data_IF_259330440084
#
_entry.id   IF_259330440084
#
_cell.length_a   1.000
_cell.length_b   1.000
_cell.length_c   1.000
_cell.angle_alpha   90.00
_cell.angle_beta   90.00
_cell.angle_gamma   90.00
#
_symmetry.space_group_name_H-M   'P 1'
#
loop_
_entity.id
_entity.type
_entity.pdbx_description
1 polymer ?
#
# COMPACT_ATOMS: atom_id res chain seq x y z
N UNK A 1 -14.55 14.92 -20.81
CA UNK A 1 -14.22 14.03 -20.46
C UNK A 1 -12.84 13.76 -20.06
N UNK A 2 -11.85 14.99 -20.72
CA UNK A 2 -10.45 15.09 -20.40
C UNK A 2 -10.08 15.77 -18.87
N UNK A 3 -10.89 16.39 -18.59
CA UNK A 3 -10.50 16.95 -17.34
C UNK A 3 -9.85 16.42 -16.60
N UNK A 4 -10.45 15.22 -15.63
CA UNK A 4 -10.59 14.66 -14.84
C UNK A 4 -9.35 13.89 -14.87
N UNK A 5 -9.04 12.87 -16.02
CA UNK A 5 -8.08 11.84 -15.89
C UNK A 5 -6.90 13.04 -15.46
N UNK A 6 -6.34 14.26 -16.40
CA UNK A 6 -5.43 15.17 -16.47
C UNK A 6 -4.78 15.89 -14.63
N UNK A 7 -6.33 15.96 -14.15
CA UNK A 7 -6.05 16.41 -12.69
C UNK A 7 -5.50 15.00 -11.76
N UNK A 8 -6.02 13.95 -12.08
CA UNK A 8 -5.56 12.47 -11.16
C UNK A 8 -4.27 12.10 -11.69
N UNK A 9 -3.35 12.53 -12.85
CA UNK A 9 -1.99 12.19 -13.11
C UNK A 9 -1.22 13.21 -12.49
N UNK A 10 -1.53 14.42 -12.06
CA UNK A 10 -0.97 15.81 -11.41
C UNK A 10 -0.87 15.35 -10.14
N UNK A 11 -2.39 14.83 -9.50
CA UNK A 11 -2.19 14.52 -7.98
C UNK A 11 -1.38 13.04 -8.06
N UNK A 12 -1.20 12.45 -8.60
CA UNK A 12 -0.30 11.23 -8.74
C UNK A 12 0.94 11.40 -8.54
N UNK A 13 1.49 12.37 -9.39
CA UNK A 13 2.94 13.31 -9.37
C UNK A 13 3.36 13.83 -8.59
N UNK A 14 2.33 14.71 -8.02
CA UNK A 14 2.44 15.10 -6.81
C UNK A 14 2.75 14.65 -5.40
N UNK A 15 1.85 13.58 -5.56
CA UNK A 15 2.36 12.89 -4.36
C UNK A 15 3.55 11.76 -4.30
N UNK A 16 4.15 11.45 -5.78
CA UNK A 16 4.91 10.64 -5.56
C UNK A 16 6.37 11.83 -5.27
N UNK A 17 6.50 12.86 -5.64
CA UNK A 17 6.98 14.28 -5.58
C UNK A 17 6.88 14.27 -4.05
N UNK A 18 6.35 13.95 -3.33
CA UNK A 18 6.35 14.48 -1.87
C UNK A 18 6.77 13.04 -1.06
N UNK A 19 6.66 12.14 -1.84
CA UNK A 19 7.18 10.93 -0.97
C UNK A 19 8.21 10.82 -1.22
N UNK A 20 9.17 11.36 -2.73
CA UNK A 20 10.61 11.12 -2.95
C UNK A 20 11.25 11.83 -1.98
N UNK A 21 10.93 12.99 -1.85
CA UNK A 21 11.28 14.18 -1.11
C UNK A 21 11.45 13.76 0.13
N UNK A 22 10.61 13.34 1.33
CA UNK A 22 10.20 13.30 2.53
C UNK A 22 11.25 12.03 2.79
N UNK A 23 11.32 11.32 2.31
CA UNK A 23 12.65 10.18 1.99
C UNK A 23 13.98 10.49 1.52
N UNK A 24 14.10 11.55 0.69
CA UNK A 24 15.36 12.26 0.93
C UNK A 24 16.01 13.08 1.78
N UNK A 25 14.63 13.62 2.53
CA UNK A 25 15.19 14.27 3.65
C UNK A 25 15.44 13.61 4.98
N UNK A 26 15.29 12.07 5.31
CA UNK A 26 15.05 11.64 6.83
C UNK A 26 17.14 11.40 6.57
N UNK A 27 17.11 11.65 7.34
CA UNK A 27 18.93 11.32 8.52
C UNK A 27 19.34 9.79 8.12
N UNK A 28 20.85 9.80 8.39
CA UNK A 28 20.90 8.06 7.65
C UNK A 28 20.13 6.66 8.89
N UNK A 29 20.26 7.39 9.83
CA UNK A 29 19.72 7.16 11.25
C UNK A 29 17.89 6.68 10.63
N UNK A 30 17.30 8.11 10.86
CA UNK A 30 15.85 7.86 10.27
C UNK A 30 15.81 6.47 9.29
N UNK A 31 16.65 6.09 8.33
CA UNK A 31 16.24 5.74 6.92
C UNK A 31 16.84 4.14 7.84
N UNK A 32 18.07 4.21 8.47
CA UNK A 32 18.51 2.68 9.09
C UNK A 32 17.03 2.13 9.90
N UNK A 33 16.44 3.12 10.93
CA UNK A 33 14.92 2.99 11.55
C UNK A 33 13.74 2.57 10.95
N UNK A 34 13.44 3.01 9.97
CA UNK A 34 12.28 2.52 8.77
C UNK A 34 12.58 1.60 8.50
N UNK A 35 13.86 0.99 7.40
CA UNK A 35 14.08 -0.05 6.54
C UNK A 35 14.47 -0.96 7.49
N UNK A 36 14.33 -1.09 8.26
CA UNK A 36 14.80 -2.44 9.34
C UNK A 36 16.18 -2.58 9.80
N UNK A 37 17.10 -2.06 9.14
CA UNK A 37 18.22 -1.83 9.04
C UNK A 37 18.79 -2.51 7.73
N UNK A 38 18.44 -1.29 7.33
CA UNK A 38 18.58 -1.94 5.80
C UNK A 38 18.30 -3.22 5.25
N UNK A 39 17.57 -4.15 5.56
CA UNK A 39 16.82 -5.18 5.31
C UNK A 39 15.93 -4.64 3.89
N UNK A 40 15.46 -3.95 3.80
CA UNK A 40 14.41 -3.02 3.16
C UNK A 40 14.98 -1.77 2.35
N UNK A 41 15.14 -1.30 0.87
CA UNK A 41 15.62 -0.20 0.15
C UNK A 41 14.28 0.70 0.35
N UNK A 42 14.77 2.54 0.56
CA UNK A 42 14.07 3.21 0.66
C UNK A 42 12.61 2.74 -0.01
N UNK A 43 12.72 2.88 -1.20
CA UNK A 43 11.63 2.52 -2.37
C UNK A 43 10.98 1.40 -1.89
N UNK A 44 11.29 0.18 -1.25
CA UNK A 44 9.89 -0.59 -0.82
C UNK A 44 9.46 0.11 -0.23
N UNK A 45 9.59 0.78 0.88
CA UNK A 45 8.53 1.62 1.25
C UNK A 45 7.19 2.82 0.86
N UNK A 46 7.64 3.15 -0.92
CA UNK A 46 7.05 4.02 -1.09
C UNK A 46 5.49 3.44 -1.57
N UNK A 47 4.41 4.04 -1.04
CA UNK A 47 3.26 4.09 -1.45
C UNK A 47 2.87 4.67 -2.81
N UNK A 48 3.36 5.42 -3.74
CA UNK A 48 2.63 6.10 -4.69
C UNK A 48 1.88 5.58 -5.73
N UNK A 49 2.42 4.02 -5.42
CA UNK A 49 1.51 3.08 -6.47
C UNK A 49 0.17 2.94 -5.86
N UNK A 50 0.01 2.52 -4.80
CA UNK A 50 -1.12 2.23 -3.97
C UNK A 50 -2.11 3.37 -4.09
N UNK A 51 -1.70 4.38 -3.69
CA UNK A 51 -2.13 6.11 -4.11
C UNK A 51 -2.65 5.82 -5.85
N UNK A 52 -2.08 5.73 -6.33
CA UNK A 52 -2.62 5.43 -7.86
C UNK A 52 -3.66 5.01 -8.11
N UNK A 53 -3.51 3.97 -7.61
CA UNK A 53 -4.99 2.78 -7.74
C UNK A 53 -5.92 2.61 -6.52
N UNK A 54 -5.47 4.06 -5.56
CA UNK A 54 -7.04 4.53 -4.59
C UNK A 54 -7.99 5.27 -5.47
N UNK A 55 -6.63 6.25 -5.67
CA UNK A 55 -7.21 7.06 -6.63
C UNK A 55 -7.98 7.22 -8.16
N UNK A 56 -7.41 6.24 -9.02
CA UNK A 56 -8.30 5.50 -9.55
C UNK A 56 -9.74 4.52 -9.15
N UNK A 57 -10.25 4.52 -8.10
CA UNK A 57 -11.13 3.90 -7.22
C UNK A 57 -10.55 2.47 -7.57
N UNK A 58 -10.20 1.92 -7.84
CA UNK A 58 -9.40 0.73 -8.33
C UNK A 58 -9.38 -0.29 -6.62
N UNK A 59 -8.97 0.63 -5.70
CA UNK A 59 -8.85 -0.28 -3.99
C UNK A 59 -9.95 0.54 -3.56
N UNK A 60 -10.51 0.12 -2.08
CA UNK A 60 -11.39 0.46 -1.27
C UNK A 60 -10.68 1.41 -0.55
N UNK A 61 -8.90 0.84 0.20
CA UNK A 61 -8.35 1.68 0.67
C UNK A 61 -6.72 1.25 0.37
N UNK A 62 -5.96 1.58 1.66
CA UNK A 62 -4.63 1.55 1.68
C UNK A 62 -4.11 1.32 3.26
N UNK A 63 -3.50 0.55 3.31
CA UNK A 63 -2.73 0.06 4.64
C UNK A 63 -1.33 1.27 4.49
N UNK A 64 -1.25 2.01 5.37
CA UNK A 64 0.09 2.87 5.19
C UNK A 64 0.97 1.97 6.58
N UNK A 65 1.90 1.07 5.70
CA UNK A 65 2.27 0.44 7.09
C UNK A 65 4.23 0.31 6.32
N UNK A 66 5.00 0.37 7.53
CA UNK A 66 6.24 0.44 7.47
C UNK A 66 6.33 -0.84 8.30
N UNK A 67 7.63 -1.87 7.89
CA UNK A 67 7.80 -3.29 8.31
C UNK A 67 8.42 -2.85 10.21
N UNK A 68 9.11 -1.67 10.07
CA UNK A 68 9.53 -1.77 11.64
C UNK A 68 8.66 -1.43 12.44
N UNK A 69 7.15 -1.47 12.11
CA UNK A 69 5.79 -1.46 13.08
C UNK A 69 5.93 -2.66 13.78
N UNK A 70 6.28 -3.77 13.40
CA UNK A 70 6.34 -4.99 13.83
C UNK A 70 7.73 -4.98 15.18
N UNK A 71 8.15 -4.25 15.20
CA UNK A 71 9.32 -4.14 16.39
C UNK A 71 8.93 -2.47 17.10
N UNK A 72 7.92 -2.01 16.80
CA UNK A 72 8.07 -0.94 17.35
C UNK A 72 7.83 -0.25 18.79
N UNK A 73 7.31 -1.71 18.95
CA UNK A 73 6.98 -1.82 20.60
C UNK A 73 8.70 -1.66 21.58
N UNK A 74 9.66 -1.27 20.85
CA UNK A 74 10.71 -1.37 21.12
C UNK A 74 11.59 0.05 20.63
N UNK A 75 11.40 0.66 19.57
CA UNK A 75 11.63 2.04 18.99
C UNK A 75 10.58 2.85 18.89
N UNK A 76 10.54 4.04 19.72
CA UNK A 76 9.33 5.40 19.44
C UNK A 76 9.28 6.05 18.88
N UNK A 77 10.12 5.96 17.63
CA UNK A 77 11.39 6.62 16.59
C UNK A 77 10.57 6.33 15.31
N UNK A 78 9.95 4.89 15.09
CA UNK A 78 9.26 4.64 13.74
C UNK A 78 7.93 4.83 14.29
N UNK A 79 6.90 5.42 14.94
CA UNK A 79 5.97 6.45 15.46
C UNK A 79 5.79 7.40 14.96
N UNK A 80 6.87 7.97 15.59
CA UNK A 80 6.96 10.14 14.89
C UNK A 80 7.19 9.83 13.42
N UNK A 81 8.47 9.57 13.09
CA UNK A 81 8.67 8.96 11.62
C UNK A 81 7.51 8.63 10.61
N UNK A 82 6.56 7.92 10.88
CA UNK A 82 5.66 7.39 9.91
C UNK A 82 4.25 9.01 10.52
N UNK A 83 4.28 9.11 11.85
CA UNK A 83 3.79 10.87 12.22
C UNK A 83 3.91 11.69 10.79
N UNK A 84 5.18 11.84 11.26
CA UNK A 84 5.58 12.84 9.67
C UNK A 84 5.76 12.45 8.92
N UNK A 85 5.90 11.58 7.73
CA UNK A 85 5.60 10.58 6.56
C UNK A 85 3.95 11.50 6.66
N UNK A 86 3.23 11.28 6.99
CA UNK A 86 1.75 11.08 7.30
C UNK A 86 1.31 12.51 7.28
N UNK A 87 1.99 13.40 7.21
CA UNK A 87 1.96 15.27 8.04
C UNK A 87 2.42 15.59 6.47
N UNK A 88 3.73 15.23 6.13
CA UNK A 88 4.33 15.70 4.96
C UNK A 88 3.92 15.07 3.88
N UNK A 89 3.01 13.78 3.45
CA UNK A 89 3.41 13.16 1.92
C UNK A 89 1.06 13.37 1.90
N UNK A 90 0.84 12.61 3.03
CA UNK A 90 -0.36 12.27 3.08
C UNK A 90 -1.75 13.01 3.11
N UNK A 91 -1.50 13.89 3.72
CA UNK A 91 -2.58 15.14 4.14
C UNK A 91 -2.22 15.69 3.13
N UNK A 92 -1.43 16.17 2.60
CA UNK A 92 -0.96 17.28 1.75
C UNK A 92 -1.70 16.64 0.12
N UNK A 93 -1.24 15.41 0.23
CA UNK A 93 -2.00 15.02 -1.15
C UNK A 93 -3.46 14.68 -0.97
N UNK A 94 -4.27 14.46 -0.03
CA UNK A 94 -5.81 14.62 0.28
C UNK A 94 -6.44 15.36 -0.04
N UNK A 95 -5.66 16.91 0.65
CA UNK A 95 -6.35 17.76 1.58
C UNK A 95 -7.67 18.57 0.53
N UNK A 96 -7.30 18.57 -0.89
CA UNK A 96 -8.18 18.96 -1.85
C UNK A 96 -9.55 18.15 -1.52
N UNK A 97 -9.34 16.79 -1.74
CA UNK A 97 -10.13 15.75 -2.02
C UNK A 97 -10.37 14.95 -0.66
N UNK A 98 -10.73 15.91 0.77
CA UNK A 98 -11.06 15.79 1.46
C UNK A 98 -12.57 15.52 2.13
N UNK A 99 -13.74 15.20 0.75
CA UNK A 99 -14.88 14.47 0.99
C UNK A 99 -14.92 13.36 0.12
N UNK A 100 -13.53 12.88 -0.47
CA UNK A 100 -13.88 11.63 -1.32
C UNK A 100 -12.94 10.53 -0.43
N UNK A 101 -11.76 11.35 0.54
CA UNK A 101 -10.46 9.91 1.50
C UNK A 101 -11.11 10.28 2.98
N UNK A 102 -10.75 9.55 3.82
CA UNK A 102 -10.88 9.48 4.94
C UNK A 102 -9.37 8.67 5.38
N UNK A 103 -8.41 9.13 6.49
CA UNK A 103 -7.11 9.24 6.54
C UNK A 103 -7.72 8.64 8.51
N UNK A 104 -6.98 7.56 9.08
CA UNK A 104 -7.54 7.29 10.12
C UNK A 104 -6.18 5.96 10.92
N UNK A 105 -5.71 6.30 11.78
CA UNK A 105 -5.08 5.64 12.59
C UNK A 105 -5.63 4.68 13.11
N UNK A 106 -5.12 3.18 13.02
CA UNK A 106 -5.60 2.03 13.60
C UNK A 106 -4.94 1.60 15.12
N UNK A 107 -5.43 1.44 15.49
CA UNK A 107 -5.67 1.00 16.91
C UNK A 107 -5.88 -0.60 17.72
N UNK A 108 -5.23 -1.11 17.91
CA UNK A 108 -5.27 -2.33 18.46
C UNK A 108 -5.97 -3.62 17.62
N UNK A 109 -5.31 -3.60 16.28
CA UNK A 109 -5.56 -4.18 15.12
C UNK A 109 -4.78 -4.92 14.68
N UNK A 110 -4.72 -6.52 14.45
CA UNK A 110 -3.99 -7.36 13.98
C UNK A 110 -4.46 -8.03 13.14
N UNK A 111 -3.77 -8.96 12.54
CA UNK A 111 -4.10 -9.74 10.84
C UNK A 111 -3.43 -10.97 11.98
N UNK A 112 -3.83 -12.64 11.50
CA UNK A 112 -3.08 -13.99 11.48
C UNK A 112 -1.21 -13.45 11.03
N UNK A 113 -0.84 -12.50 10.14
CA UNK A 113 0.21 -12.19 9.53
C UNK A 113 1.15 -10.78 9.93
N UNK A 114 0.30 -10.18 10.44
CA UNK A 114 0.99 -8.81 10.90
C UNK A 114 0.25 -8.01 12.15
N UNK A 115 1.15 -7.22 12.97
CA UNK A 115 0.72 -6.72 13.75
C UNK A 115 0.42 -4.67 13.16
N UNK A 116 -1.10 -4.87 13.11
CA UNK A 116 -1.34 -3.86 12.80
C UNK A 116 -1.53 -2.07 13.06
N UNK A 117 -1.26 -2.26 14.89
CA UNK A 117 -1.18 -1.53 15.35
C UNK A 117 -0.16 0.09 15.62
N UNK A 118 -0.95 0.98 15.24
CA UNK A 118 -0.09 2.42 14.94
C UNK A 118 0.04 2.61 13.10
N UNK A 119 -0.67 1.48 12.49
CA UNK A 119 -0.60 1.54 11.30
C UNK A 119 -1.90 2.76 10.79
N UNK A 120 -1.59 3.07 9.50
CA UNK A 120 -2.14 4.02 8.85
C UNK A 120 -3.67 3.31 8.00
N UNK A 121 -4.65 4.09 7.48
CA UNK A 121 -5.62 3.83 6.38
C UNK A 121 -5.85 4.95 5.92
N UNK A 122 -5.70 4.90 4.62
CA UNK A 122 -6.58 5.91 3.47
C UNK A 122 -7.63 5.18 3.10
N UNK A 123 -8.88 5.42 3.27
CA UNK A 123 -9.94 5.33 2.65
C UNK A 123 -10.89 5.80 1.96
N UNK A 124 -11.04 5.33 0.46
CA UNK A 124 -12.15 5.76 -0.54
C UNK A 124 -13.15 5.57 0.16
N UNK A 125 -13.60 6.82 0.71
CA UNK A 125 -15.40 6.83 1.07
C UNK A 125 -15.84 6.93 -0.32
N UNK A 126 -15.86 7.31 -1.39
CA UNK A 126 -16.31 6.68 -3.00
C UNK A 126 -16.88 5.05 -3.37
N UNK A 127 -16.16 4.55 -2.62
CA UNK A 127 -16.05 3.30 -3.02
C UNK A 127 -16.64 2.14 -2.10
N UNK A 128 -17.48 1.46 -3.36
CA UNK A 128 -18.35 0.58 -3.18
C UNK A 128 -18.67 -0.16 -1.89
N UNK A 129 -17.00 -0.78 -1.37
CA UNK A 129 -16.78 -1.53 -0.18
C UNK A 129 -15.99 -0.38 1.18
N UNK A 130 -16.39 1.18 1.00
CA UNK A 130 -15.63 2.10 2.11
C UNK A 130 -16.55 1.41 3.57
N UNK A 131 -17.70 0.52 3.45
CA UNK A 131 -18.65 0.83 4.65
C UNK A 131 -17.97 -0.31 5.12
N UNK A 132 -17.43 -1.37 3.98
CA UNK A 132 -16.87 -3.27 4.96
C UNK A 132 -15.54 -2.57 5.38
N UNK A 133 -14.50 -1.92 4.44
CA UNK A 133 -13.57 -1.24 4.98
C UNK A 133 -13.53 -0.99 6.50
N UNK A 134 -14.87 0.06 6.78
CA UNK A 134 -15.18 0.48 8.14
C UNK A 134 -15.15 -0.31 9.02
N UNK A 135 -16.00 -1.22 9.03
CA UNK A 135 -16.42 -2.36 9.80
C UNK A 135 -15.38 -3.17 9.74
N UNK A 136 -14.25 -3.27 9.16
CA UNK A 136 -12.98 -4.34 9.09
C UNK A 136 -12.13 -3.56 10.25
N UNK A 137 -12.10 -2.47 10.05
CA UNK A 137 -11.07 -1.99 11.01
C UNK A 137 -11.37 -1.26 12.37
N UNK A 138 -12.64 -0.91 12.06
CA UNK A 138 -12.75 0.74 13.22
C UNK A 138 -14.35 -0.34 13.99
N UNK A 139 -15.09 -1.19 13.94
CA UNK A 139 -16.14 -1.78 14.62
C UNK A 139 -15.49 -1.75 16.17
N UNK A 140 -15.76 -1.18 17.33
CA UNK A 140 -15.28 -1.30 18.67
C UNK A 140 -15.31 -2.44 19.14
N UNK A 141 -14.76 -3.05 19.78
CA UNK A 141 -14.32 -4.25 20.43
C UNK A 141 -14.46 -3.90 22.02
N UNK A 142 -15.65 -3.75 22.33
CA UNK A 142 -15.97 -3.41 23.62
C UNK A 142 -15.32 -4.18 24.20
N UNK A 143 -14.85 -5.47 24.50
CA UNK A 143 -13.69 -6.54 25.74
C UNK A 143 -12.65 -5.72 25.49
N UNK A 144 -12.15 -5.04 24.80
CA UNK A 144 -11.05 -4.22 24.97
C UNK A 144 -9.62 -4.98 24.80
N UNK A 145 -9.67 -6.05 23.43
CA UNK A 145 -9.06 -6.82 23.43
C UNK A 145 -8.63 -6.54 21.60
N UNK A 146 -7.33 -6.98 21.48
CA UNK A 146 -7.03 -6.51 20.00
C UNK A 146 -7.97 -6.98 18.88
N UNK A 147 -8.43 -6.75 17.75
CA UNK A 147 -9.13 -6.80 16.59
C UNK A 147 -8.00 -7.51 15.99
N UNK A 148 -8.42 -9.01 15.39
CA UNK A 148 -7.86 -9.71 14.35
C UNK A 148 -8.56 -10.04 13.45
N UNK A 149 -8.26 -9.46 12.32
CA UNK A 149 -8.92 -9.22 11.31
C UNK A 149 -8.30 -10.27 10.27
N UNK A 150 -9.71 -10.94 9.71
CA UNK A 150 -9.24 -12.81 9.03
C UNK A 150 -8.39 -11.99 7.49
N UNK A 151 -7.63 -13.43 7.27
CA UNK A 151 -6.82 -12.70 5.85
C UNK A 151 -7.55 -12.60 4.76
N UNK A 152 -8.84 -13.36 4.39
CA UNK A 152 -10.11 -13.20 3.92
C UNK A 152 -10.22 -11.90 3.68
N UNK A 153 -10.47 -11.03 4.96
CA UNK A 153 -11.07 -9.63 5.24
C UNK A 153 -9.81 -8.53 4.33
N UNK A 154 -8.25 -9.09 5.10
CA UNK A 154 -7.46 -8.43 4.69
C UNK A 154 -7.22 -8.39 3.49
N UNK A 155 -7.34 -9.55 2.89
CA UNK A 155 -7.41 -9.61 0.95
C UNK A 155 -8.64 -8.83 0.75
N UNK A 156 -9.51 -8.63 0.68
CA UNK A 156 -11.00 -8.14 0.14
C UNK A 156 -10.55 -6.66 0.45
N UNK A 157 -10.30 -6.22 1.93
CA UNK A 157 -10.31 -4.53 1.98
C UNK A 157 -8.97 -3.56 1.42
N UNK A 158 -8.21 -4.73 0.74
CA UNK A 158 -6.77 -4.42 0.36
C UNK A 158 -6.90 -4.52 -0.76
N UNK A 159 -8.02 -5.52 -1.61
CA UNK A 159 -8.22 -5.70 -2.90
C UNK A 159 -7.03 -6.73 -3.53
N UNK A 160 -6.46 -7.41 -2.99
CA UNK A 160 -5.62 -8.77 -3.14
C UNK A 160 -6.65 -9.75 -3.78
N UNK A 161 -6.48 -10.49 -4.97
CA UNK A 161 -6.81 -11.47 -5.69
C UNK A 161 -7.13 -12.71 -4.73
N UNK A 162 -6.57 -13.03 -3.70
CA UNK A 162 -6.29 -14.06 -3.11
C UNK A 162 -5.87 -13.53 -1.77
N UNK A 163 -6.55 -14.24 -0.63
CA UNK A 163 -5.87 -14.37 0.69
C UNK A 163 -4.81 -15.62 1.23
N UNK A 164 -4.22 -15.12 2.32
CA UNK A 164 -3.18 -15.98 2.64
C UNK A 164 -3.58 -16.40 3.40
N UNK A 165 -3.12 -18.27 3.65
CA UNK A 165 -3.60 -19.41 4.59
C UNK A 165 -3.57 -18.15 6.38
N UNK A 166 -4.16 -19.13 6.82
CA UNK A 166 -4.15 -18.65 8.32
C UNK A 166 -3.05 -19.39 9.22
N UNK A 167 -2.75 -20.31 8.25
CA UNK A 167 -1.64 -21.68 9.64
C UNK A 167 -0.76 -22.41 9.12
N UNK A 168 -0.76 -22.41 7.54
CA UNK A 168 0.65 -23.41 6.76
C UNK A 168 1.84 -22.60 6.46
N UNK A 169 2.80 -23.06 7.30
CA UNK A 169 4.32 -22.74 6.64
C UNK A 169 4.75 -23.46 5.91
N UNK A 170 4.20 -24.76 5.84
CA UNK A 170 4.62 -26.28 4.94
C UNK A 170 4.21 -25.85 3.35
N UNK A 171 3.39 -24.88 3.35
CA UNK A 171 2.64 -24.60 1.51
C UNK A 171 3.71 -22.87 1.22
N UNK A 172 4.94 -23.02 1.31
CA UNK A 172 5.58 -22.21 1.05
C UNK A 172 6.31 -22.18 -0.76
N UNK A 173 6.39 -23.40 -1.29
CA UNK A 173 6.50 -23.56 -2.50
C UNK A 173 5.56 -23.47 -3.72
N UNK A 174 4.33 -23.20 -2.96
CA UNK A 174 3.10 -22.84 -3.93
C UNK A 174 2.82 -21.00 -3.57
N UNK A 175 3.69 -20.69 -3.02
CA UNK A 175 3.34 -19.54 -2.80
C UNK A 175 4.60 -18.82 -4.22
N UNK A 176 3.51 -17.24 -4.65
CA UNK A 176 4.53 -16.71 -6.07
C UNK A 176 5.18 -15.30 -5.55
N UNK A 177 5.55 -14.57 -5.33
CA UNK A 177 5.73 -13.12 -5.26
C UNK A 177 5.12 -12.71 -6.39
N UNK A 178 4.28 -11.63 -6.40
CA UNK A 178 3.79 -10.78 -7.22
C UNK A 178 3.76 -9.04 -7.17
N UNK A 179 4.53 -8.63 -8.31
CA UNK A 179 4.66 -7.44 -8.43
C UNK A 179 4.22 -6.49 -9.56
N UNK A 180 3.45 -5.59 -9.43
CA UNK A 180 2.90 -4.87 -10.39
C UNK A 180 4.14 -3.58 -10.45
N UNK A 181 4.77 -3.26 -11.87
CA UNK A 181 5.88 -2.90 -12.16
C UNK A 181 5.29 -1.23 -13.09
N UNK A 182 5.94 -0.04 -13.12
CA UNK A 182 5.27 0.78 -14.22
C UNK A 182 6.70 0.86 -14.81
N UNK A 183 6.15 0.65 -16.30
CA UNK A 183 6.86 0.83 -17.24
C UNK A 183 7.06 1.95 -17.94
N UNK A 184 8.40 3.01 -17.96
CA UNK A 184 8.19 4.08 -18.09
C UNK A 184 8.57 4.10 -19.82
N UNK A 185 8.86 3.03 -20.61
CA UNK A 185 9.37 2.87 -21.65
C UNK A 185 10.59 2.79 -21.93
N UNK A 186 11.17 3.28 -20.89
CA UNK A 186 12.99 3.24 -21.23
C UNK A 186 13.32 2.20 -20.38
N UNK A 187 14.03 1.30 -21.83
CA UNK A 187 14.89 0.32 -21.13
C UNK A 187 15.90 0.74 -20.29
N UNK A 188 15.78 -0.13 -19.04
CA UNK A 188 16.49 0.27 -17.66
C UNK A 188 18.02 0.80 -17.84
N UNK A 189 18.15 1.87 -18.35
CA UNK A 189 19.73 2.17 -18.53
C UNK A 189 20.68 2.37 -17.20
N UNK A 190 21.19 1.11 -17.37
CA UNK A 190 22.57 0.53 -16.21
C UNK A 190 21.71 0.15 -15.06
N UNK A 191 22.89 -0.91 -14.32
CA UNK A 191 22.24 -1.79 -13.36
C UNK A 191 21.88 -1.13 -12.18
N UNK A 192 21.62 -0.22 -12.04
CA UNK A 192 21.39 1.05 -10.70
C UNK A 192 19.87 1.69 -10.88
N UNK A 193 18.77 1.74 -12.14
CA UNK A 193 17.90 2.36 -12.32
C UNK A 193 16.51 0.88 -12.29
N UNK A 194 15.93 0.73 -11.09
CA UNK A 194 15.10 -0.25 -10.93
C UNK A 194 13.60 0.42 -11.27
N UNK A 195 12.79 -0.71 -11.43
CA UNK A 195 12.13 -0.34 -12.32
C UNK A 195 10.76 -0.02 -10.93
N UNK A 196 10.36 1.21 -11.49
CA UNK A 196 9.49 1.48 -9.79
C UNK A 196 8.16 0.31 -9.78
N UNK A 197 8.15 -0.10 -8.21
CA UNK A 197 7.33 -0.92 -7.96
C UNK A 197 5.86 -0.16 -7.75
N UNK A 198 4.79 -0.41 -7.86
CA UNK A 198 3.72 0.15 -7.84
C UNK A 198 2.62 -0.37 -6.54
N UNK A 199 2.77 -2.18 -6.72
CA UNK A 199 2.64 -3.07 -5.40
C UNK A 199 3.38 -4.22 -5.24
N UNK A 200 2.83 -4.50 -4.44
CA UNK A 200 3.38 -6.28 -4.26
C UNK A 200 2.54 -6.86 -3.40
N UNK A 201 2.53 -8.08 -3.16
CA UNK A 201 1.95 -8.84 -2.32
C UNK A 201 2.37 -10.65 -2.56
N UNK A 202 1.95 -11.43 -2.25
CA UNK A 202 1.96 -12.92 -2.33
C UNK A 202 0.30 -13.67 -2.49
N UNK A 203 0.54 -14.14 -3.24
CA UNK A 203 -0.40 -15.35 -4.01
C UNK A 203 0.11 -16.87 -3.85
N UNK A 204 -1.04 -17.27 -4.14
CA UNK A 204 -1.16 -18.86 -4.40
C UNK A 204 -0.83 -19.19 -5.74
N UNK A 205 0.10 -19.83 -6.33
CA UNK A 205 0.38 -20.04 -7.95
C UNK A 205 -0.77 -20.63 -8.58
N UNK A 206 -1.63 -21.50 -8.16
CA UNK A 206 -3.06 -22.20 -8.71
C UNK A 206 -3.66 -20.38 -8.89
N UNK A 207 -3.89 -19.41 -8.00
CA UNK A 207 -4.37 -18.35 -8.35
C UNK A 207 -3.88 -17.41 -9.09
N UNK A 208 -3.05 -17.89 -9.93
CA UNK A 208 -2.07 -16.75 -11.00
C UNK A 208 -3.11 -16.65 -12.33
N UNK A 209 -4.17 -17.27 -12.55
CA UNK A 209 -5.56 -16.99 -13.23
C UNK A 209 -6.39 -15.40 -13.00
N UNK A 210 -6.59 -15.78 -11.74
CA UNK A 210 -7.20 -14.34 -10.79
C UNK A 210 -5.85 -13.21 -10.89
N UNK A 211 -5.06 -13.38 -10.54
CA UNK A 211 -3.65 -12.13 -10.73
C UNK A 211 -3.73 -11.77 -12.19
N UNK A 212 -3.85 -12.53 -12.88
CA UNK A 212 -3.95 -11.92 -14.45
C UNK A 212 -4.87 -11.23 -14.54
N UNK A 213 -5.89 -11.58 -14.07
CA UNK A 213 -7.46 -11.13 -14.73
C UNK A 213 -7.55 -9.60 -13.75
N UNK A 214 -6.86 -9.67 -12.27
CA UNK A 214 -6.70 -8.60 -11.34
C UNK A 214 -5.60 -7.46 -11.84
N UNK A 215 -4.56 -8.00 -12.41
CA UNK A 215 -3.64 -6.98 -13.04
C UNK A 215 -4.16 -6.43 -14.59
N UNK A 216 -4.63 -7.37 -15.60
CA UNK A 216 -5.98 -6.44 -16.59
C UNK A 216 -6.35 -5.05 -16.48
N UNK A 217 -7.42 -5.47 -14.82
CA UNK A 217 -8.23 -4.43 -14.81
C UNK A 217 -7.62 -3.53 -14.28
N UNK A 218 -6.19 -3.55 -13.20
CA UNK A 218 -5.57 -2.64 -12.89
C UNK A 218 -4.66 -1.55 -14.11
N UNK A 219 -3.83 -2.48 -14.93
CA UNK A 219 -3.08 -1.83 -16.25
C UNK A 219 -4.32 -1.14 -16.94
N UNK A 220 -5.39 -1.14 -17.49
CA UNK A 220 -6.59 -0.70 -18.22
C UNK A 220 -6.95 0.82 -17.41
N UNK A 221 -7.12 0.67 -16.06
CA UNK A 221 -7.05 2.03 -15.38
C UNK A 221 -6.16 2.89 -15.24
N UNK A 222 -4.69 2.20 -14.58
CA UNK A 222 -3.58 3.11 -15.08
C UNK A 222 -3.43 3.90 -16.44
N UNK A 223 -3.62 2.96 -17.62
CA UNK A 223 -3.18 3.90 -18.77
C UNK A 223 -4.20 5.25 -19.17
N UNK A 224 -5.24 4.98 -18.01
CA UNK A 224 -6.40 6.46 -18.52
C UNK A 224 -5.48 7.42 -17.78
N UNK A 225 -4.37 7.35 -16.78
CA UNK A 225 -3.63 8.26 -16.03
C UNK A 225 -2.08 8.61 -17.29
N UNK A 226 -1.90 7.81 -17.95
CA UNK A 226 -0.33 7.72 -18.22
C UNK A 226 0.45 6.43 -17.59
N UNK A 227 0.39 5.75 -16.65
CA UNK A 227 0.95 5.13 -16.42
C UNK A 227 0.80 3.29 -17.07
N UNK A 228 2.14 2.82 -17.26
CA UNK A 228 2.16 1.36 -17.94
C UNK A 228 2.45 0.96 -17.01
N UNK A 229 1.89 -0.14 -17.10
CA UNK A 229 1.95 -1.20 -15.70
C UNK A 229 2.55 -2.81 -16.54
N UNK A 230 3.64 -3.41 -15.82
CA UNK A 230 4.06 -5.05 -16.23
C UNK A 230 3.73 -5.25 -14.93
N UNK A 231 3.52 -6.43 -15.38
CA UNK A 231 3.48 -7.86 -14.27
C UNK A 231 4.70 -8.79 -14.56
N UNK A 232 5.23 -8.63 -12.90
CA UNK A 232 6.32 -9.68 -12.23
C UNK A 232 5.80 -10.57 -11.58
N UNK A 233 5.72 -11.98 -12.11
CA UNK A 233 5.74 -13.21 -11.20
C UNK A 233 7.08 -13.79 -11.02
N UNK A 234 7.59 -14.43 -9.57
CA UNK A 234 8.81 -14.41 -8.91
C UNK A 234 8.57 -16.09 -8.24
#
# INVERSE_FOLDING_TARGET
>A
MSSNASDLSETITTFRNLEANFFSSLSPQDLHVLTLNSCYSPTDLYHYGEFAFLLSNLRPCILIYVPSLEIASTESRVHDLLLQYIQAVWIPSIRSLADMFELRKLSKVSSPHAVLDGAWVCINMKHADAQYVQRTFFVEDLSGRPRVVSEADMARVLDYPSALPEVDPQEHDQYIQIAYLEDDGKLAAGPSQKTPVMTCFISRSDDLSKVKEHFAKYSAAMRTVGITLQLACA
#
